data_IF_940772082101
#
_entry.id   IF_940772082101
#
_cell.length_a   1.000
_cell.length_b   1.000
_cell.length_c   1.000
_cell.angle_alpha   90.00
_cell.angle_beta   90.00
_cell.angle_gamma   90.00
#
_symmetry.space_group_name_H-M   'P 1'
#
loop_
_entity.id
_entity.type
_entity.pdbx_description
1 polymer ?
#
# COMPACT_ATOMS: atom_id res chain seq x y z
N UNK A 1 -0.65 12.72 3.58
CA UNK A 1 -1.09 12.06 2.14
C UNK A 1 -0.54 11.41 1.85
N UNK A 2 0.71 11.19 1.52
CA UNK A 2 1.41 10.67 0.86
C UNK A 2 1.35 8.99 0.36
N UNK A 3 1.39 8.63 1.12
CA UNK A 3 2.24 7.27 1.91
C UNK A 3 0.84 6.23 2.09
N UNK A 4 -0.61 6.42 3.10
CA UNK A 4 -1.34 5.35 3.10
C UNK A 4 -2.49 5.39 1.78
N UNK A 5 -2.28 6.95 1.53
CA UNK A 5 -3.13 6.79 0.13
C UNK A 5 -2.09 6.42 -0.85
N UNK A 6 -1.13 5.84 -1.59
CA UNK A 6 0.01 5.00 -1.89
C UNK A 6 -0.81 3.81 -2.08
N UNK A 7 -1.14 3.08 -0.64
CA UNK A 7 -2.02 1.89 -0.32
C UNK A 7 -3.57 1.88 -1.49
N UNK A 8 -4.26 2.85 -0.95
CA UNK A 8 -5.30 2.96 -1.61
C UNK A 8 -5.03 3.87 -2.83
N UNK A 9 -4.22 4.29 -3.14
CA UNK A 9 -4.00 4.72 -4.96
C UNK A 9 -3.42 3.25 -5.67
N UNK A 10 -2.67 2.17 -5.21
CA UNK A 10 -2.19 0.94 -5.51
C UNK A 10 -3.23 0.72 -6.29
N UNK A 11 -4.18 0.60 -5.58
CA UNK A 11 -6.06 0.37 -5.99
C UNK A 11 -6.79 0.96 -6.98
N UNK A 12 -6.06 2.72 -6.56
CA UNK A 12 -7.64 3.51 -7.86
C UNK A 12 -6.36 3.75 -8.91
N UNK A 13 -5.35 4.12 -8.84
CA UNK A 13 -4.07 3.76 -9.97
C UNK A 13 -4.33 2.85 -10.74
N UNK A 14 -4.80 1.76 -10.57
CA UNK A 14 -5.52 0.90 -11.41
C UNK A 14 -6.44 0.66 -12.24
N UNK A 15 -7.37 1.98 -11.63
CA UNK A 15 -8.21 2.22 -12.50
C UNK A 15 -8.77 2.80 -13.54
N UNK A 16 -7.59 3.34 -14.29
CA UNK A 16 -7.51 4.00 -15.63
C UNK A 16 -5.80 4.67 -15.86
N UNK A 17 -5.02 4.23 -16.41
CA UNK A 17 -4.01 4.26 -17.29
C UNK A 17 -2.81 3.28 -17.23
N UNK A 18 -2.41 2.66 -18.09
CA UNK A 18 -1.19 2.05 -17.88
C UNK A 18 -0.19 3.05 -17.15
N UNK A 19 0.07 2.44 -15.74
CA UNK A 19 1.02 2.57 -14.40
C UNK A 19 1.53 3.35 -15.90
N UNK A 20 2.02 4.73 -16.01
CA UNK A 20 2.72 5.36 -16.74
C UNK A 20 4.10 5.73 -16.39
N UNK A 21 5.42 4.93 -17.31
CA UNK A 21 6.48 4.52 -17.08
C UNK A 21 7.19 5.68 -15.79
N UNK A 22 6.97 4.94 -14.81
CA UNK A 22 7.89 5.04 -13.52
C UNK A 22 9.07 4.79 -13.03
N UNK A 23 10.00 4.44 -13.86
CA UNK A 23 11.24 4.64 -13.83
C UNK A 23 12.02 4.16 -15.05
N UNK A 24 13.63 3.74 -14.95
CA UNK A 24 14.43 2.98 -15.64
C UNK A 24 15.08 2.20 -14.62
N UNK A 25 15.08 1.14 -15.66
CA UNK A 25 15.60 0.01 -14.47
C UNK A 25 15.13 -1.36 -14.23
N UNK A 26 16.43 -2.34 -14.11
CA UNK A 26 15.72 -3.57 -13.72
C UNK A 26 14.13 -3.51 -12.23
N UNK A 27 15.10 -3.17 -11.24
CA UNK A 27 13.95 -2.84 -10.08
C UNK A 27 12.36 -2.24 -10.51
N UNK A 28 12.51 -1.55 -12.00
CA UNK A 28 11.15 -0.79 -12.15
C UNK A 28 10.29 -2.31 -13.01
N UNK A 29 11.23 -3.07 -13.84
CA UNK A 29 10.66 -4.29 -14.70
C UNK A 29 10.19 -5.11 -13.41
N UNK A 30 10.87 -4.95 -11.88
CA UNK A 30 10.33 -6.52 -11.26
C UNK A 30 9.12 -5.79 -10.36
N UNK A 31 9.19 -5.03 -10.18
CA UNK A 31 7.74 -3.88 -9.63
C UNK A 31 6.28 -4.29 -10.85
N UNK A 32 6.99 -4.11 -11.87
CA UNK A 32 5.91 -3.86 -12.70
C UNK A 32 5.49 -5.43 -13.33
N UNK A 33 6.41 -6.75 -12.82
CA UNK A 33 5.73 -7.72 -13.17
C UNK A 33 4.90 -8.29 -11.74
N UNK A 34 5.17 -7.86 -10.94
CA UNK A 34 4.16 -8.04 -9.62
C UNK A 34 2.64 -6.82 -9.82
N UNK A 35 2.60 -5.64 -10.48
CA UNK A 35 1.62 -4.97 -10.85
C UNK A 35 0.70 -5.67 -11.88
N UNK A 36 1.31 -6.25 -12.88
CA UNK A 36 0.81 -7.40 -13.98
C UNK A 36 -0.27 -8.59 -13.55
N UNK A 37 0.28 -8.62 -12.12
CA UNK A 37 -0.68 -10.06 -11.48
C UNK A 37 -1.74 -9.23 -10.87
N UNK A 38 -2.04 -8.15 -10.77
CA UNK A 38 -3.41 -7.61 -9.87
C UNK A 38 -4.62 -8.12 -10.51
N UNK A 39 -5.57 -8.26 -10.65
CA UNK A 39 -6.75 -8.40 -11.32
C UNK A 39 -7.73 -6.84 -10.88
N UNK A 40 -6.75 -5.64 -11.12
CA UNK A 40 -6.80 -4.50 -11.12
C UNK A 40 -8.77 -4.11 -11.71
N UNK A 41 -8.86 -4.43 -12.56
CA UNK A 41 -10.40 -4.46 -12.51
C UNK A 41 -11.44 -5.12 -11.54
N UNK A 42 -11.51 -6.45 -10.82
CA UNK A 42 -12.10 -6.68 -9.62
C UNK A 42 -11.48 -5.90 -8.44
N UNK A 43 -10.35 -5.59 -8.23
CA UNK A 43 -10.08 -4.73 -7.05
C UNK A 43 -11.18 -3.59 -6.85
N UNK A 44 -11.20 -3.06 -8.25
CA UNK A 44 -11.71 -1.44 -8.26
C UNK A 44 -13.11 -1.61 -8.08
N UNK A 45 -13.83 -2.76 -8.58
CA UNK A 45 -15.43 -2.99 -8.50
C UNK A 45 -15.45 -3.15 -6.90
N UNK A 46 -15.07 -4.10 -6.22
CA UNK A 46 -14.86 -4.44 -5.35
C UNK A 46 -14.89 -2.95 -4.38
N UNK A 47 -13.86 -2.09 -4.46
CA UNK A 47 -13.37 -1.42 -3.74
C UNK A 47 -14.87 0.14 -4.24
N UNK A 48 -15.26 -0.01 -5.32
CA UNK A 48 -16.03 1.01 -5.37
C UNK A 48 -17.64 0.21 -4.55
N UNK A 49 -17.59 -0.53 -4.83
CA UNK A 49 -19.31 -1.43 -3.80
C UNK A 49 -18.66 -0.97 -2.21
N UNK A 50 -17.82 -1.28 -1.98
CA UNK A 50 -17.56 -0.70 -0.57
C UNK A 50 -17.41 0.81 -0.17
N UNK A 51 -17.16 1.27 -1.14
CA UNK A 51 -17.60 3.10 -1.03
C UNK A 51 -18.59 3.46 -0.71
N UNK A 52 -19.55 2.97 -1.85
CA UNK A 52 -20.53 3.18 -1.81
C UNK A 52 -21.45 2.67 -1.13
N UNK A 53 -21.64 1.61 -0.52
CA UNK A 53 -22.65 0.41 0.71
C UNK A 53 -21.58 0.30 1.87
N UNK A 54 -21.23 0.71 2.10
CA UNK A 54 -19.85 0.27 3.33
C UNK A 54 -19.92 1.93 4.35
N UNK A 55 -20.74 1.79 5.44
CA UNK A 55 -20.35 2.77 6.06
C UNK A 55 -18.85 2.76 7.09
N UNK A 56 -18.24 1.71 7.36
CA UNK A 56 -17.14 1.65 8.16
C UNK A 56 -15.95 2.18 7.17
N UNK A 57 -16.39 1.73 5.76
CA UNK A 57 -15.08 1.41 4.63
C UNK A 57 -15.05 3.37 4.96
N UNK A 58 -16.41 4.16 4.51
CA UNK A 58 -16.61 5.28 4.57
C UNK A 58 -15.70 6.31 5.75
N UNK A 59 -16.02 5.46 6.79
CA UNK A 59 -15.52 6.16 7.86
C UNK A 59 -14.03 6.20 7.66
N UNK A 60 -13.21 4.97 7.72
CA UNK A 60 -11.72 4.91 6.84
C UNK A 60 -11.33 5.45 6.06
N UNK A 61 -12.13 6.11 4.94
CA UNK A 61 -11.84 7.07 3.88
C UNK A 61 -11.69 8.71 4.46
N UNK A 62 -12.91 9.12 5.58
CA UNK A 62 -12.94 10.49 5.66
C UNK A 62 -11.57 10.33 6.77
N UNK A 63 -11.27 9.38 7.70
CA UNK A 63 -10.32 9.39 8.76
C UNK A 63 -9.28 9.38 7.94
N UNK A 64 -8.59 9.40 6.68
CA UNK A 64 -7.64 9.19 5.95
C UNK A 64 -7.86 10.43 4.97
N UNK A 65 -8.66 11.14 5.10
CA UNK A 65 -8.91 12.69 4.44
C UNK A 65 -8.64 13.89 5.44
N UNK A 66 -8.78 13.22 6.91
CA UNK A 66 -8.27 14.49 8.36
C UNK A 66 -6.97 14.84 8.55
N UNK A 67 -6.96 15.94 8.54
CA UNK A 67 -5.93 16.59 8.76
C UNK A 67 -4.88 16.15 10.07
N UNK A 68 -5.15 14.92 11.02
CA UNK A 68 -4.16 14.58 11.98
C UNK A 68 -3.47 13.86 10.86
N UNK A 69 -4.11 13.07 10.20
CA UNK A 69 -3.90 11.74 9.29
C UNK A 69 -2.56 12.46 8.19
N UNK A 70 -2.94 13.70 7.33
CA UNK A 70 -2.47 14.32 7.11
C UNK A 70 -0.95 14.75 7.45
N UNK A 71 -1.23 15.21 8.83
CA UNK A 71 -0.09 15.50 9.69
C UNK A 71 1.11 14.26 9.86
N UNK A 72 0.35 13.54 9.95
CA UNK A 72 1.25 12.34 10.63
C UNK A 72 2.38 11.27 9.31
N UNK A 73 1.60 11.60 7.75
CA UNK A 73 2.38 11.40 7.11
C UNK A 73 3.45 12.70 6.15
N UNK A 74 3.08 14.34 6.69
CA UNK A 74 4.34 14.68 7.11
C UNK A 74 5.20 15.00 7.56
N UNK A 75 4.83 14.36 9.11
CA UNK A 75 6.04 14.21 10.01
C UNK A 75 7.03 13.00 9.05
N UNK A 76 6.42 11.85 8.71
CA UNK A 76 7.45 10.49 8.29
C UNK A 76 7.98 11.07 7.64
N UNK A 77 7.13 11.98 6.38
CA UNK A 77 8.22 12.47 4.96
C UNK A 77 9.54 13.33 5.76
N UNK A 78 9.47 13.92 6.95
CA UNK A 78 10.06 15.06 7.24
C UNK A 78 11.09 13.90 8.05
N UNK A 79 11.56 12.81 7.99
CA UNK A 79 12.45 11.95 8.56
C UNK A 79 13.19 11.84 7.62
N UNK A 80 14.71 12.18 8.20
CA UNK A 80 15.83 11.85 7.34
C UNK A 80 16.19 10.50 6.93
N UNK A 81 15.39 9.49 7.81
CA UNK A 81 15.87 7.88 7.35
C UNK A 81 15.16 8.13 5.47
N UNK A 82 13.42 8.69 5.81
CA UNK A 82 12.79 8.55 4.73
C UNK A 82 13.25 9.02 3.15
N UNK A 83 14.29 10.10 3.42
CA UNK A 83 14.76 10.91 2.53
C UNK A 83 15.82 9.60 2.14
N UNK A 84 16.46 9.40 2.55
CA UNK A 84 17.78 7.76 2.30
C UNK A 84 16.79 6.71 1.37
N UNK A 85 15.76 6.42 2.28
CA UNK A 85 14.80 5.22 1.20
C UNK A 85 14.58 6.36 0.15
N UNK A 86 14.32 7.18 -0.37
CA UNK A 86 13.55 7.89 -1.38
C UNK A 86 14.92 8.44 -2.26
N UNK A 87 15.92 8.12 -1.87
CA UNK A 87 16.80 8.53 -2.85
C UNK A 87 17.65 6.87 -3.12
N UNK A 88 17.76 6.24 -2.45
CA UNK A 88 18.06 4.53 -2.95
C UNK A 88 17.03 4.43 -4.03
N UNK A 89 15.75 4.57 -3.73
CA UNK A 89 14.84 4.19 -5.02
C UNK A 89 14.68 5.08 -5.72
N UNK A 90 15.00 6.14 -5.57
CA UNK A 90 15.11 6.81 -6.89
C UNK A 90 16.27 6.35 -7.85
N UNK A 91 17.25 6.08 -7.22
CA UNK A 91 18.92 5.49 -7.63
C UNK A 91 18.82 3.86 -8.52
N UNK A 92 18.03 3.15 -7.82
CA UNK A 92 17.53 1.97 -8.31
C UNK A 92 16.84 1.98 -9.45
N UNK A 93 16.54 3.48 -10.24
CA UNK A 93 16.09 3.76 -11.72
C UNK A 93 14.56 3.75 -11.03
N UNK A 94 14.08 3.79 -9.92
CA UNK A 94 12.24 4.12 -10.16
C UNK A 94 12.06 5.70 -9.46
N UNK A 95 11.37 6.36 -10.20
CA UNK A 95 10.64 7.66 -10.48
C UNK A 95 9.99 8.21 -9.62
N UNK A 96 10.26 7.76 -8.11
CA UNK A 96 9.60 7.69 -6.71
C UNK A 96 8.57 8.89 -6.73
N UNK A 97 9.50 10.20 -7.06
CA UNK A 97 8.64 11.26 -6.95
C UNK A 97 7.90 11.62 -7.62
N UNK A 98 7.90 10.96 -8.97
CA UNK A 98 6.85 11.17 -10.05
C UNK A 98 5.55 10.25 -9.31
N UNK A 99 5.97 9.39 -9.44
CA UNK A 99 4.69 8.65 -8.45
C UNK A 99 3.68 9.38 -7.55
N UNK A 100 4.42 9.48 -5.99
CA UNK A 100 3.94 10.10 -5.27
C UNK A 100 3.60 11.75 -5.80
N UNK A 101 3.78 12.26 -6.33
CA UNK A 101 3.36 13.44 -7.08
C UNK A 101 1.97 13.26 -7.81
N UNK A 102 2.32 11.80 -8.31
CA UNK A 102 0.71 12.02 -9.02
C UNK A 102 -0.19 11.02 -8.27
N UNK A 103 -0.09 10.21 -7.04
CA UNK A 103 -0.91 10.01 -6.29
C UNK A 103 -1.60 10.77 -5.51
N UNK A 104 -0.31 12.14 -5.03
CA UNK A 104 -0.91 13.45 -4.97
C UNK A 104 -1.64 14.15 -5.27
N UNK A 105 -1.82 13.94 -6.69
CA UNK A 105 -2.55 14.98 -8.06
C UNK A 105 -3.95 13.84 -8.39
N UNK A 106 -3.76 12.85 -8.05
CA UNK A 106 -5.26 11.88 -8.40
C UNK A 106 -5.99 11.89 -7.40
N UNK A 107 -5.59 12.49 -5.97
CA UNK A 107 -5.97 12.49 -4.52
C UNK A 107 -7.12 13.63 -4.48
N UNK A 108 -7.03 14.74 -5.72
CA UNK A 108 -7.93 15.47 -5.67
C UNK A 108 -9.07 14.85 -7.14
N UNK A 109 -9.91 13.47 -5.97
CA UNK A 109 -10.35 12.37 -7.08
C UNK A 109 -11.50 13.32 -7.84
N UNK A 110 -11.95 13.48 -8.98
CA UNK A 110 -13.36 13.02 -9.88
C UNK A 110 -14.61 12.53 -9.68
N UNK A 111 -15.72 13.05 -9.80
CA UNK A 111 -16.73 12.47 -8.87
C UNK A 111 -16.99 10.95 -9.67
N UNK A 112 -16.79 9.70 -8.84
CA UNK A 112 -17.21 8.23 -9.31
C UNK A 112 -18.13 8.62 -10.13
N UNK A 113 -18.45 7.98 -11.59
CA UNK A 113 -19.38 7.92 -11.69
C UNK A 113 -19.68 5.96 -11.77
N UNK A 114 -21.22 5.61 -11.88
CA UNK A 114 -21.35 3.91 -11.12
C UNK A 114 -21.06 3.67 -12.47
N UNK A 115 -20.06 2.09 -12.11
CA UNK A 115 -20.27 1.25 -13.54
C UNK A 115 -21.57 0.52 -13.76
N UNK A 116 -21.50 0.52 -14.79
CA UNK A 116 -22.57 0.30 -15.18
C UNK A 116 -23.17 -1.63 -15.72
N UNK A 117 -22.39 -2.04 -14.50
CA UNK A 117 -22.97 -3.74 -14.57
C UNK A 117 -23.09 -4.44 -13.29
N UNK A 118 -23.71 -5.56 -13.82
CA UNK A 118 -24.56 -6.27 -12.66
C UNK A 118 -23.80 -7.24 -11.47
N UNK A 119 -24.77 -6.38 -10.45
CA UNK A 119 -24.31 -6.55 -9.32
C UNK A 119 -24.76 -8.08 -8.72
N UNK A 120 -23.75 -8.54 -8.26
CA UNK A 120 -23.01 -10.33 -8.08
C UNK A 120 -22.14 -10.00 -7.72
N UNK A 121 -21.71 -9.83 -6.59
CA UNK A 121 -20.86 -10.32 -4.97
C UNK A 121 -21.30 -9.46 -3.62
N UNK A 122 -21.79 -10.02 -2.65
CA UNK A 122 -22.24 -9.90 -1.80
C UNK A 122 -21.04 -9.77 -0.72
N UNK A 123 -20.75 -8.35 -0.69
CA UNK A 123 -19.39 -7.90 0.11
C UNK A 123 -19.57 -8.33 1.44
N UNK A 124 -18.10 -8.56 1.99
CA UNK A 124 -18.33 -9.44 3.32
C UNK A 124 -18.40 -8.27 4.29
N UNK A 125 -18.60 -7.47 4.30
CA UNK A 125 -18.52 -5.95 5.13
C UNK A 125 -17.92 -5.22 5.89
N UNK A 126 -17.71 -4.20 6.49
CA UNK A 126 -16.59 -3.78 7.21
C UNK A 126 -15.24 -3.75 6.59
N UNK A 127 -14.71 -3.09 7.37
CA UNK A 127 -12.94 -2.87 7.07
C UNK A 127 -11.74 -4.05 6.81
N UNK A 128 -12.40 -5.32 7.54
CA UNK A 128 -11.49 -6.38 7.74
C UNK A 128 -12.12 -7.28 6.66
N UNK A 129 -13.82 -7.31 6.10
CA UNK A 129 -14.39 -7.73 5.00
C UNK A 129 -13.65 -7.31 3.59
N UNK A 130 -13.13 -6.19 3.61
CA UNK A 130 -12.98 -4.81 1.92
C UNK A 130 -11.21 -6.07 2.56
N UNK A 131 -10.31 -5.90 3.08
CA UNK A 131 -9.22 -6.41 3.25
C UNK A 131 -9.22 -8.09 2.74
N UNK A 132 -10.18 -9.09 2.97
CA UNK A 132 -10.54 -10.36 2.96
C UNK A 132 -10.62 -10.32 1.07
N UNK A 133 -12.21 -9.70 1.24
CA UNK A 133 -12.50 -9.51 -0.72
C UNK A 133 -11.47 -9.31 -1.64
N UNK A 134 -10.54 -8.41 -1.02
CA UNK A 134 -9.36 -7.64 -2.47
C UNK A 134 -8.02 -9.32 -2.38
N UNK A 135 -8.02 -9.99 -1.01
CA UNK A 135 -7.26 -10.70 -0.64
C UNK A 135 -7.42 -12.60 -1.67
N UNK A 136 -8.53 -12.33 -1.80
CA UNK A 136 -9.24 -13.45 -2.89
C UNK A 136 -9.06 -13.51 -4.34
N UNK A 137 -9.71 -12.06 -4.26
CA UNK A 137 -9.10 -11.90 -5.67
C UNK A 137 -7.86 -12.01 -6.14
N UNK A 138 -6.91 -11.54 -5.15
CA UNK A 138 -5.40 -11.82 -6.07
C UNK A 138 -4.81 -12.99 -5.95
N UNK A 139 -4.36 -13.37 -7.12
CA UNK A 139 -3.24 -14.97 -7.17
C UNK A 139 -2.32 -15.42 -6.38
N UNK A 140 -2.98 -15.50 -4.97
CA UNK A 140 -1.30 -15.46 -3.53
C UNK A 140 -0.29 -16.61 -3.76
N UNK A 141 -0.01 -17.46 -4.61
CA UNK A 141 0.84 -18.32 -4.98
C UNK A 141 1.75 -18.07 -6.04
N UNK A 142 1.20 -17.00 -7.30
CA UNK A 142 1.29 -16.24 -8.19
C UNK A 142 2.49 -15.60 -7.80
N UNK A 143 1.81 -14.64 -7.06
CA UNK A 143 2.76 -13.55 -6.27
C UNK A 143 3.79 -14.45 -5.23
N UNK A 144 3.61 -15.30 -4.42
CA UNK A 144 5.03 -16.01 -4.00
C UNK A 144 5.83 -16.32 -4.74
N UNK A 145 5.12 -17.07 -5.84
CA UNK A 145 6.59 -18.15 -6.93
C UNK A 145 7.19 -16.63 -7.71
N UNK A 146 6.45 -15.72 -7.87
CA UNK A 146 7.20 -14.38 -7.99
C UNK A 146 8.57 -13.75 -7.44
N UNK A 147 7.88 -13.35 -5.80
CA UNK A 147 8.64 -12.98 -5.32
C UNK A 147 10.41 -13.93 -4.71
N UNK A 148 9.54 -15.13 -4.66
CA UNK A 148 10.84 -16.40 -4.71
C UNK A 148 11.84 -16.24 -5.31
N UNK A 149 11.33 -16.27 -7.30
CA UNK A 149 11.82 -16.10 -8.03
C UNK A 149 12.85 -15.06 -7.77
N UNK A 150 12.42 -13.46 -7.88
CA UNK A 150 13.08 -12.20 -7.86
C UNK A 150 13.94 -12.12 -6.84
N UNK A 151 13.91 -12.42 -6.04
CA UNK A 151 14.88 -12.83 -4.53
C UNK A 151 15.72 -13.60 -5.29
N UNK A 152 16.01 -14.67 -6.46
CA UNK A 152 16.64 -15.22 -6.19
C UNK A 152 17.80 -14.91 -7.71
N UNK A 153 17.08 -14.71 -8.93
CA UNK A 153 17.42 -14.19 -9.99
C UNK A 153 17.44 -12.68 -10.35
N UNK A 154 17.13 -11.95 -9.34
CA UNK A 154 17.30 -10.13 -10.47
C UNK A 154 17.90 -9.81 -8.57
N UNK A 155 19.45 -9.40 -8.87
CA UNK A 155 20.36 -9.06 -7.90
C UNK A 155 19.38 -6.90 -7.58
N UNK A 156 18.45 -6.71 -8.59
CA UNK A 156 18.44 -5.42 -8.15
C UNK A 156 16.63 -5.54 -7.07
N UNK A 157 16.12 -6.30 -7.24
CA UNK A 157 15.09 -7.07 -6.25
C UNK A 157 15.43 -7.19 -4.89
N UNK A 158 16.69 -8.23 -4.72
CA UNK A 158 17.20 -8.55 -3.74
C UNK A 158 17.79 -7.83 -3.14
N UNK A 159 18.44 -6.51 -3.75
CA UNK A 159 19.11 -5.19 -3.05
C UNK A 159 17.97 -4.63 -2.65
N UNK A 160 17.07 -5.04 -3.11
CA UNK A 160 15.68 -3.52 -2.61
C UNK A 160 14.88 -4.15 -0.88
N UNK A 161 15.02 -5.52 -1.35
CA UNK A 161 14.41 -6.65 -0.25
C UNK A 161 15.35 -6.60 1.36
N UNK A 162 16.59 -6.52 0.65
CA UNK A 162 17.99 -5.99 1.86
C UNK A 162 18.23 -4.41 2.47
N UNK A 163 17.48 -3.39 1.40
CA UNK A 163 17.10 -2.36 1.76
C UNK A 163 15.73 -2.38 3.17
N UNK A 164 14.44 -3.00 2.69
CA UNK A 164 14.11 -3.08 3.77
C UNK A 164 14.04 -3.32 4.93
N UNK A 165 15.23 -4.55 5.15
CA UNK A 165 15.56 -5.30 6.39
C UNK A 165 16.67 -4.19 6.83
N UNK A 166 17.16 -3.49 6.26
CA UNK A 166 18.10 -2.23 7.01
C UNK A 166 17.62 -1.99 8.27
N UNK A 167 18.94 -1.23 9.19
CA UNK A 167 18.44 -0.71 10.10
C UNK A 167 18.19 0.93 9.93
N UNK A 168 18.17 1.58 8.72
CA UNK A 168 17.73 2.64 8.34
C UNK A 168 16.12 2.75 8.34
N UNK A 169 15.47 1.62 7.67
CA UNK A 169 14.26 0.94 7.32
C UNK A 169 13.46 0.56 8.70
N UNK A 170 14.29 0.15 9.71
CA UNK A 170 14.38 -0.53 11.01
C UNK A 170 13.67 1.08 11.96
N UNK A 171 14.90 1.98 11.43
CA UNK A 171 14.23 3.59 12.15
C UNK A 171 12.77 4.26 11.90
N UNK A 172 12.99 3.56 10.75
CA UNK A 172 11.50 4.26 10.45
C UNK A 172 9.91 3.86 10.59
N UNK A 173 10.63 1.99 11.02
CA UNK A 173 9.53 1.63 11.69
C UNK A 173 9.00 1.63 13.12
N UNK A 174 9.74 2.04 13.48
CA UNK A 174 10.12 2.32 15.21
C UNK A 174 9.52 3.89 15.64
N UNK A 175 10.09 4.80 14.18
CA UNK A 175 9.81 5.87 14.85
C UNK A 175 8.13 6.46 14.43
N UNK A 176 7.84 5.67 13.39
CA UNK A 176 6.30 5.50 13.24
C UNK A 176 5.28 5.12 13.73
N UNK A 177 5.78 3.86 14.34
CA UNK A 177 5.29 2.87 15.56
C UNK A 177 4.80 3.94 16.79
N UNK A 178 5.69 4.92 17.30
CA UNK A 178 5.73 5.36 18.54
C UNK A 178 4.92 6.72 18.35
N UNK A 179 4.52 6.79 17.09
CA UNK A 179 3.62 8.59 16.43
C UNK A 179 2.59 8.01 16.74
N UNK A 180 1.96 9.23 17.89
CA UNK A 180 0.65 9.56 18.39
C UNK A 180 -0.30 9.08 17.24
N UNK A 181 -0.76 9.41 15.92
CA UNK A 181 -1.35 9.49 15.01
C UNK A 181 -1.70 7.89 14.18
N UNK A 182 0.17 7.22 14.41
CA UNK A 182 0.15 5.96 13.72
C UNK A 182 -0.46 4.71 15.06
N UNK A 183 -0.61 5.37 16.34
CA UNK A 183 -1.00 4.10 16.80
C UNK A 183 -2.91 4.59 17.19
N UNK A 184 -3.10 5.67 17.00
CA UNK A 184 -4.93 6.22 16.70
C UNK A 184 -5.05 5.19 15.39
N UNK A 185 -4.11 5.10 14.72
CA UNK A 185 -4.43 4.23 13.55
C UNK A 185 -4.98 2.87 13.81
N UNK A 186 -3.80 2.44 14.77
CA UNK A 186 -3.39 0.67 14.75
C UNK A 186 -4.85 0.74 15.63
N UNK A 187 -5.49 1.12 16.65
CA UNK A 187 -6.23 1.31 16.95
C UNK A 187 -7.65 1.15 16.41
N UNK A 188 -7.82 2.11 15.42
CA UNK A 188 -9.11 2.04 14.35
C UNK A 188 -8.87 0.73 13.86
N UNK A 189 -8.03 -0.03 12.87
CA UNK A 189 -7.50 -1.18 12.49
C UNK A 189 -8.02 -2.32 13.63
N UNK A 190 -7.74 -2.11 14.69
CA UNK A 190 -8.17 -3.33 15.48
C UNK A 190 -9.51 -3.40 15.90
N UNK A 191 -9.50 -2.18 16.08
CA UNK A 191 -11.28 -1.77 16.37
C UNK A 191 -12.22 -2.51 15.50
N UNK A 192 -11.57 -2.55 13.96
CA UNK A 192 -12.95 -2.73 12.86
C UNK A 192 -12.15 -4.74 12.46
N UNK A 193 -11.23 -5.48 13.55
CA UNK A 193 -11.35 -6.46 13.25
C UNK A 193 -10.10 -7.18 12.76
N UNK A 194 -9.38 -6.10 12.41
CA UNK A 194 -7.99 -6.00 11.53
C UNK A 194 -6.76 -7.07 12.23
N UNK A 195 -6.40 -8.49 12.40
CA UNK A 195 -5.58 -8.71 12.95
C UNK A 195 -3.95 -8.17 13.11
N UNK A 196 -3.60 -7.49 13.82
CA UNK A 196 -2.62 -6.91 13.73
C UNK A 196 -1.32 -7.79 13.45
N UNK A 197 -1.79 -8.95 14.98
CA UNK A 197 -0.61 -9.84 15.62
C UNK A 197 -0.22 -10.48 13.61
N UNK A 198 -0.75 -11.25 12.72
CA UNK A 198 -0.87 -11.72 11.53
C UNK A 198 -0.06 -10.69 10.90
N UNK A 199 -0.29 -9.62 10.66
CA UNK A 199 0.64 -8.55 10.03
C UNK A 199 1.60 -8.23 10.43
N UNK A 200 1.89 -8.27 11.44
CA UNK A 200 3.31 -8.04 12.37
C UNK A 200 4.10 -9.22 11.81
N UNK A 201 3.39 -10.67 12.14
CA UNK A 201 4.39 -11.83 12.27
C UNK A 201 4.90 -11.81 10.03
N UNK A 202 4.15 -11.67 9.37
CA UNK A 202 4.25 -11.64 7.89
C UNK A 202 5.10 -10.38 7.65
N UNK A 203 4.93 -9.29 8.11
CA UNK A 203 5.98 -8.30 8.05
C UNK A 203 7.60 -8.65 8.32
N UNK A 204 7.83 -9.31 10.00
CA UNK A 204 8.84 -10.11 10.38
C UNK A 204 9.54 -10.96 9.06
N UNK A 205 8.27 -12.21 8.79
CA UNK A 205 9.07 -13.15 7.85
C UNK A 205 9.43 -12.77 6.84
N UNK A 206 8.54 -12.03 5.97
CA UNK A 206 9.37 -11.18 4.85
C UNK A 206 10.57 -10.34 4.58
N UNK A 207 10.27 -9.43 5.31
CA UNK A 207 11.18 -8.03 5.49
C UNK A 207 11.68 -7.82 6.42
N UNK A 208 11.75 -8.56 7.40
CA UNK A 208 12.73 -8.65 8.71
C UNK A 208 12.20 -7.39 9.35
N UNK A 209 11.11 -6.73 9.62
CA UNK A 209 10.83 -6.11 10.55
C UNK A 209 10.09 -6.46 11.67
N UNK A 210 10.79 -5.22 12.58
CA UNK A 210 10.54 -5.84 14.28
C UNK A 210 9.54 -4.74 14.54
N UNK A 211 8.39 -4.77 15.09
CA UNK A 211 7.44 -4.21 15.23
C UNK A 211 7.18 -4.08 16.88
N UNK A 212 7.66 -3.12 17.56
CA UNK A 212 8.26 -3.07 18.82
C UNK A 212 7.19 -3.49 19.74
N UNK A 213 5.72 -3.56 19.82
CA UNK A 213 5.17 -3.89 21.12
C UNK A 213 3.98 -4.77 20.74
N UNK A 214 4.46 -5.91 20.18
CA UNK A 214 3.85 -7.19 19.93
C UNK A 214 4.88 -8.72 19.69
#
# INVERSE_FOLDING_TARGET
>A
MKFALALLALVATASAYEIPNFGRGELRHDIQDFLDLVPVEKVIEITIQYYVEDKEFQDMVKYFESEGFKQLVKDVEALPEIKILMDYIHNAGIDIYKIVNKINSALKLPPLTPPSYSIGTYITGGIKGFIQDILDVLPRQQFKDLYEEKLKTSKAFADFIAQLKSENFQHIVNKLYVHPKFQELLTHARNAGVDLVKLKDLFEVLWGIKVPAY
#
